data_IF_070325016514
#
_entry.id   IF_070325016514
#
_cell.length_a   1.000
_cell.length_b   1.000
_cell.length_c   1.000
_cell.angle_alpha   90.00
_cell.angle_beta   90.00
_cell.angle_gamma   90.00
#
_symmetry.space_group_name_H-M   'P 1'
#
loop_
_entity.id
_entity.type
_entity.pdbx_description
1 polymer ?
#
# COMPACT_ATOMS: atom_id res chain seq x y z
N UNK A 1 -11.86 -5.67 -0.71
CA UNK A 1 -11.09 -6.39 -2.08
C UNK A 1 -11.12 -4.82 -2.77
N UNK A 2 -10.17 -4.76 -3.27
CA UNK A 2 -9.90 -3.57 -4.35
C UNK A 2 -8.74 -4.67 -5.61
N UNK A 3 -9.06 -4.09 -6.49
CA UNK A 3 -8.15 -4.26 -8.00
C UNK A 3 -6.88 -2.97 -8.22
N UNK A 4 -6.11 -3.88 -8.69
CA UNK A 4 -4.88 -2.80 -8.75
C UNK A 4 -5.26 -2.00 -9.66
N UNK A 5 -5.41 -2.18 -10.97
CA UNK A 5 -6.35 -0.80 -12.04
C UNK A 5 -7.07 -0.07 -11.65
N UNK A 6 -8.20 -0.55 -10.61
CA UNK A 6 -9.16 0.57 -10.40
C UNK A 6 -7.94 1.63 -9.22
N UNK A 7 -7.01 0.82 -8.50
CA UNK A 7 -6.72 1.77 -7.69
C UNK A 7 -5.67 2.66 -8.56
N UNK A 8 -4.96 2.50 -9.57
CA UNK A 8 -4.52 3.42 -10.60
C UNK A 8 -5.33 4.43 -11.03
N UNK A 9 -6.61 4.02 -11.65
CA UNK A 9 -7.66 4.88 -12.25
C UNK A 9 -7.47 6.11 -10.86
N UNK A 10 -7.98 5.76 -9.61
CA UNK A 10 -8.24 6.46 -8.71
C UNK A 10 -6.66 7.30 -8.77
N UNK A 11 -5.94 6.88 -8.50
CA UNK A 11 -4.74 7.68 -8.36
C UNK A 11 -4.48 8.85 -9.43
N UNK A 12 -4.87 8.29 -10.26
CA UNK A 12 -5.36 9.41 -12.13
C UNK A 12 -5.79 10.21 -11.71
N UNK A 13 -6.90 10.08 -11.02
CA UNK A 13 -8.12 11.12 -11.48
C UNK A 13 -7.42 11.97 -10.01
N UNK A 14 -7.07 11.33 -8.88
CA UNK A 14 -6.70 12.07 -7.86
C UNK A 14 -5.22 13.05 -7.80
N UNK A 15 -4.51 12.56 -7.75
CA UNK A 15 -3.22 13.00 -8.13
C UNK A 15 -2.60 13.14 -9.53
N UNK A 16 -2.71 14.72 -10.08
CA UNK A 16 -2.33 15.26 -11.15
C UNK A 16 -0.95 15.09 -11.91
N UNK A 17 -0.43 14.84 -10.48
CA UNK A 17 1.57 14.07 -10.85
C UNK A 17 1.20 12.82 -11.18
N UNK A 18 0.65 12.23 -11.18
CA UNK A 18 0.49 10.76 -11.15
C UNK A 18 0.39 10.66 -12.55
N UNK A 19 -0.84 11.12 -13.18
CA UNK A 19 -1.16 10.92 -14.79
C UNK A 19 -0.12 11.71 -15.73
N UNK A 20 0.74 13.08 -15.27
CA UNK A 20 2.00 12.92 -16.12
C UNK A 20 3.28 12.43 -15.89
N UNK A 21 3.23 11.54 -14.82
CA UNK A 21 4.59 10.28 -15.03
C UNK A 21 4.27 9.25 -16.36
N UNK A 22 5.49 9.56 -16.84
CA UNK A 22 5.41 8.36 -18.48
C UNK A 22 5.97 6.95 -18.04
N UNK A 23 6.08 6.42 -16.61
CA UNK A 23 7.01 5.18 -16.26
C UNK A 23 7.06 4.68 -15.17
N UNK A 24 7.11 3.92 -14.96
CA UNK A 24 7.25 3.32 -13.74
C UNK A 24 7.90 3.78 -12.79
N UNK A 25 9.26 4.13 -12.82
CA UNK A 25 10.14 4.89 -12.15
C UNK A 25 9.30 6.24 -11.48
N UNK A 26 8.60 7.28 -12.73
CA UNK A 26 7.92 8.43 -12.10
C UNK A 26 6.95 7.71 -11.06
N UNK A 27 6.06 6.96 -11.38
CA UNK A 27 4.76 6.78 -10.94
C UNK A 27 5.25 6.31 -9.22
N UNK A 28 6.21 5.43 -8.95
CA UNK A 28 7.05 5.02 -7.98
C UNK A 28 7.19 6.07 -6.68
N UNK A 29 8.19 7.40 -7.94
CA UNK A 29 8.63 8.58 -7.08
C UNK A 29 7.05 9.68 -6.68
N UNK A 30 6.64 9.62 -7.42
CA UNK A 30 5.36 10.66 -7.06
C UNK A 30 4.58 10.00 -6.21
N UNK A 31 4.10 8.71 -5.77
CA UNK A 31 3.59 8.12 -4.83
C UNK A 31 4.17 8.21 -3.75
N UNK A 32 5.35 7.61 -3.50
CA UNK A 32 6.42 7.87 -2.05
C UNK A 32 6.41 9.23 -2.14
N UNK A 33 6.75 10.00 -2.58
CA UNK A 33 6.52 11.65 -2.34
C UNK A 33 5.32 11.98 -1.56
N UNK A 34 4.05 11.45 -1.91
CA UNK A 34 2.42 11.86 -1.95
C UNK A 34 2.38 10.87 -0.40
N UNK A 35 2.57 9.77 -0.19
CA UNK A 35 3.10 8.85 0.96
C UNK A 35 3.97 9.36 1.96
N UNK A 36 4.65 9.92 1.80
CA UNK A 36 5.57 11.01 2.83
C UNK A 36 5.34 12.77 3.20
N UNK A 37 4.49 12.99 2.47
CA UNK A 37 3.95 14.22 3.02
C UNK A 37 3.97 14.47 4.10
N UNK A 38 4.05 15.41 4.92
CA UNK A 38 3.45 15.85 6.37
C UNK A 38 1.98 16.34 6.21
N UNK A 39 1.67 17.15 5.32
CA UNK A 39 0.37 17.92 5.38
C UNK A 39 -0.57 16.54 5.10
N UNK A 40 -2.36 16.67 5.18
CA UNK A 40 -3.44 16.32 4.96
C UNK A 40 -3.50 16.25 3.74
N UNK A 41 -3.44 15.30 2.82
CA UNK A 41 -4.32 15.53 1.44
C UNK A 41 -5.63 15.99 1.23
N UNK A 42 -5.33 17.09 0.81
CA UNK A 42 -6.53 18.05 0.58
C UNK A 42 -7.68 17.31 0.17
N UNK A 43 -8.82 17.07 1.22
CA UNK A 43 -10.33 16.61 0.31
C UNK A 43 -11.02 17.45 -0.64
N UNK A 44 -11.15 17.17 -1.72
CA UNK A 44 -12.24 17.94 -2.69
C UNK A 44 -13.50 17.38 -1.47
N UNK A 45 -14.58 18.58 -1.85
CA UNK A 45 -15.40 18.12 -0.93
C UNK A 45 -15.96 17.32 -2.07
N UNK A 46 -16.35 16.98 -3.29
CA UNK A 46 -16.54 15.93 -4.38
C UNK A 46 -16.48 14.98 -3.97
N UNK A 47 -17.63 14.00 -4.35
CA UNK A 47 -17.39 12.68 -4.20
C UNK A 47 -15.97 12.07 -4.85
N UNK A 48 -15.19 11.11 -4.67
CA UNK A 48 -14.09 10.65 -5.01
C UNK A 48 -13.89 9.33 -5.99
N UNK A 49 -13.57 8.67 -6.73
CA UNK A 49 -13.63 7.52 -7.42
C UNK A 49 -13.96 6.05 -6.16
N UNK A 50 -14.71 4.99 -7.10
CA UNK A 50 -15.56 4.23 -5.73
C UNK A 50 -13.94 3.54 -4.81
N UNK A 51 -12.96 3.73 -5.66
CA UNK A 51 -11.95 2.98 -4.72
C UNK A 51 -11.46 3.84 -3.30
N UNK A 52 -11.36 4.89 -4.00
CA UNK A 52 -11.09 6.40 -2.99
C UNK A 52 -12.32 5.93 -1.82
N UNK A 53 -13.58 6.16 -2.27
CA UNK A 53 -14.32 6.17 -1.08
C UNK A 53 -15.02 5.10 -0.12
N UNK A 54 -13.92 3.66 -0.31
CA UNK A 54 -13.72 2.72 0.23
C UNK A 54 -12.92 3.32 1.07
N UNK A 55 -11.57 3.31 0.72
CA UNK A 55 -11.08 4.21 2.01
C UNK A 55 -11.09 5.17 2.84
N UNK A 56 -12.43 6.01 2.68
CA UNK A 56 -12.66 6.86 3.39
C UNK A 56 -13.95 6.49 3.96
N UNK A 57 -14.57 5.47 3.79
CA UNK A 57 -15.33 4.60 4.12
C UNK A 57 -14.84 3.98 5.55
N UNK A 58 -13.60 3.51 5.32
CA UNK A 58 -12.58 2.63 6.20
C UNK A 58 -12.28 3.61 7.52
N UNK A 59 -11.69 4.80 6.94
CA UNK A 59 -12.14 6.11 7.70
C UNK A 59 -13.08 6.49 8.52
N UNK A 60 -13.93 6.61 7.98
CA UNK A 60 -15.19 7.25 8.83
C UNK A 60 -15.30 6.30 10.14
N UNK A 61 -15.49 4.88 9.41
CA UNK A 61 -16.36 3.99 10.56
C UNK A 61 -14.93 4.02 11.92
N UNK A 62 -13.90 4.08 12.12
CA UNK A 62 -12.69 4.19 12.29
C UNK A 62 -12.86 5.68 13.24
N UNK A 63 -13.66 6.63 12.88
CA UNK A 63 -13.94 7.92 13.80
C UNK A 63 -15.17 7.60 14.84
N UNK A 64 -15.94 6.61 14.43
CA UNK A 64 -17.38 6.28 15.20
C UNK A 64 -16.98 5.55 15.96
N UNK A 65 -15.89 4.35 15.84
CA UNK A 65 -15.24 3.22 16.26
C UNK A 65 -13.93 3.39 16.06
N UNK A 66 -13.09 3.90 17.65
CA UNK A 66 -11.60 4.37 17.70
C UNK A 66 -10.96 2.93 17.78
N UNK A 67 -11.43 1.66 18.22
CA UNK A 67 -11.24 0.69 19.27
C UNK A 67 -11.39 -0.50 17.93
N UNK A 68 -12.36 -0.16 17.20
CA UNK A 68 -12.10 -1.15 15.50
C UNK A 68 -10.87 -1.22 15.02
N UNK A 69 -10.65 -3.05 14.67
CA UNK A 69 -9.65 -3.59 14.08
C UNK A 69 -10.11 -3.32 12.21
N UNK A 70 -9.66 -2.41 11.68
CA UNK A 70 -10.20 -2.39 10.27
C UNK A 70 -9.62 -3.67 9.65
N UNK A 71 -8.28 -4.33 9.96
CA UNK A 71 -7.92 -5.90 9.75
C UNK A 71 -6.93 -5.22 7.98
N UNK A 72 -7.14 -5.91 7.03
CA UNK A 72 -6.39 -6.30 6.12
C UNK A 72 -7.79 -5.64 4.70
N UNK A 73 -6.91 -4.92 3.91
CA UNK A 73 -7.48 -5.15 2.70
C UNK A 73 -6.85 -6.01 1.31
N UNK A 74 -7.46 -6.36 0.68
CA UNK A 74 -7.01 -7.37 -0.46
C UNK A 74 -6.57 -6.76 -1.52
N UNK A 75 -5.40 -6.76 -2.02
CA UNK A 75 -5.06 -5.65 -3.55
C UNK A 75 -5.19 -6.71 -4.63
N UNK A 76 -6.21 -7.30 -5.72
CA UNK A 76 -5.82 -7.98 -6.04
C UNK A 76 -4.77 -7.70 -7.61
N UNK A 77 -4.60 -8.33 -8.48
CA UNK A 77 -4.41 -8.65 -9.85
C UNK A 77 -2.92 -7.49 -9.88
N UNK A 78 -1.85 -7.72 -8.39
CA UNK A 78 -0.55 -7.08 -8.20
C UNK A 78 0.12 -7.30 -9.27
N UNK A 79 0.87 -6.12 -10.08
CA UNK A 79 1.84 -6.78 -11.27
C UNK A 79 3.01 -5.71 -11.28
N UNK A 80 3.09 -4.74 -10.06
CA UNK A 80 3.99 -3.64 -10.22
C UNK A 80 3.91 -3.02 -8.78
N UNK A 81 5.51 -2.89 -8.05
CA UNK A 81 5.14 -1.81 -6.92
C UNK A 81 4.30 -0.56 -6.83
N UNK A 82 3.97 -0.31 -8.43
CA UNK A 82 3.16 1.29 -7.71
C UNK A 82 1.67 1.02 -7.81
N UNK A 83 1.26 -0.16 -7.71
CA UNK A 83 -0.29 -0.97 -7.89
C UNK A 83 -0.58 -0.84 -5.92
N UNK A 84 0.94 -1.53 -5.16
CA UNK A 84 1.09 -1.52 -3.63
C UNK A 84 0.80 0.10 -3.32
N UNK A 85 1.46 1.00 -3.67
CA UNK A 85 1.96 2.30 -3.69
C UNK A 85 0.36 2.97 -4.01
N UNK A 86 -0.12 2.83 -4.42
CA UNK A 86 -1.49 3.42 -4.96
C UNK A 86 -2.51 3.34 -3.92
N UNK A 87 -2.62 1.85 -3.74
CA UNK A 87 -3.11 1.77 -2.52
C UNK A 87 -2.84 2.22 -0.62
N UNK A 88 -1.98 2.39 -1.02
CA UNK A 88 -0.94 3.14 0.64
C UNK A 88 -0.94 5.00 0.25
N UNK A 89 -0.94 5.15 -1.11
CA UNK A 89 -1.23 6.81 -0.66
C UNK A 89 -3.12 6.75 -0.76
N UNK A 90 -3.59 6.00 -1.58
CA UNK A 90 -5.51 6.14 -1.09
C UNK A 90 -5.46 5.82 0.97
N UNK A 91 -5.18 5.11 1.18
CA UNK A 91 -4.68 4.85 2.80
C UNK A 91 -4.34 5.82 3.53
N UNK A 92 -3.60 6.70 2.80
CA UNK A 92 -2.69 8.04 3.87
C UNK A 92 -3.47 8.98 3.39
N UNK A 93 -4.76 9.56 2.08
CA UNK A 93 -5.28 10.45 1.78
C UNK A 93 -6.30 10.15 2.52
N UNK A 94 -7.20 9.41 2.82
CA UNK A 94 -7.85 8.97 3.96
C UNK A 94 -7.38 8.57 5.45
N UNK A 95 -6.56 9.16 5.82
CA UNK A 95 -5.94 9.05 7.21
C UNK A 95 -5.62 7.67 7.92
N UNK A 96 -5.78 6.70 7.41
CA UNK A 96 -5.16 5.07 7.52
C UNK A 96 -3.93 4.87 7.77
N UNK A 97 -2.96 5.53 7.62
CA UNK A 97 -1.44 5.90 7.04
C UNK A 97 -1.29 7.20 7.30
N UNK A 98 -0.25 7.18 8.17
CA UNK A 98 0.76 8.40 8.85
C UNK A 98 1.60 8.44 9.09
N UNK A 99 2.66 9.00 7.97
CA UNK A 99 4.29 8.91 8.10
C UNK A 99 4.60 9.43 9.00
N UNK A 100 5.10 9.31 10.29
CA UNK A 100 5.28 10.20 11.53
C UNK A 100 6.78 10.42 10.85
N UNK A 101 6.67 11.99 11.66
CA UNK A 101 8.19 12.62 11.39
C UNK A 101 9.31 12.35 11.88
N UNK A 102 10.82 11.61 11.30
CA UNK A 102 12.04 11.26 12.10
C UNK A 102 12.47 12.94 12.43
N UNK A 103 11.98 13.26 13.18
CA UNK A 103 12.96 15.09 13.89
C UNK A 103 12.25 14.93 15.28
N UNK A 104 12.67 14.57 16.35
CA UNK A 104 12.99 15.13 18.05
C UNK A 104 11.60 14.96 18.46
N UNK A 105 10.46 14.12 18.77
CA UNK A 105 9.31 14.34 19.25
C UNK A 105 8.63 13.21 18.39
N UNK A 106 8.96 12.21 17.87
CA UNK A 106 8.23 10.95 17.47
C UNK A 106 6.91 10.56 18.20
N UNK A 107 6.02 10.95 16.85
CA UNK A 107 4.94 10.33 16.59
C UNK A 107 5.24 9.11 15.47
N UNK A 108 5.58 8.01 15.80
CA UNK A 108 5.80 6.69 15.29
C UNK A 108 5.01 7.07 14.16
N UNK A 109 5.68 6.50 12.73
CA UNK A 109 4.60 6.11 11.98
C UNK A 109 3.35 5.63 12.09
N UNK A 110 2.17 5.34 10.83
CA UNK A 110 0.67 4.88 12.37
C UNK A 110 0.04 4.27 11.20
N UNK A 111 -0.20 2.86 10.56
CA UNK A 111 -1.22 2.37 9.98
C UNK A 111 -2.22 1.37 10.56
N UNK A 112 -3.44 1.45 10.46
CA UNK A 112 -4.34 1.29 10.56
C UNK A 112 -4.79 0.06 9.73
N UNK A 113 -4.43 0.21 8.50
CA UNK A 113 -5.12 -0.85 7.53
C UNK A 113 -3.93 -1.42 6.84
N UNK A 114 -3.60 -3.06 6.95
CA UNK A 114 -3.12 -3.81 6.97
C UNK A 114 -3.28 -3.81 5.02
N UNK A 115 -2.16 -3.95 4.07
CA UNK A 115 -2.38 -4.31 2.77
C UNK A 115 -1.72 -5.72 2.07
N UNK A 116 -2.35 -6.28 1.57
CA UNK A 116 -1.93 -7.59 1.34
C UNK A 116 -2.23 -7.67 -0.24
N UNK A 117 -0.99 -8.03 -1.20
CA UNK A 117 -1.07 -8.29 -2.02
C UNK A 117 -1.14 -9.67 -2.36
N UNK A 118 -2.18 -9.57 -3.78
CA UNK A 118 -2.46 -10.77 -4.12
C UNK A 118 -1.68 -10.75 -5.87
N UNK A 119 -1.40 -12.33 -6.07
CA UNK A 119 -0.14 -11.90 -6.98
C UNK A 119 -1.36 -12.99 -8.16
N UNK A 120 -1.57 -13.12 -9.31
CA UNK A 120 -2.11 -14.25 -9.94
C UNK A 120 -0.97 -14.79 -10.93
N UNK A 121 -1.41 -15.80 -11.45
CA UNK A 121 -0.20 -17.39 -11.62
C UNK A 121 0.57 -16.04 -13.11
N UNK A 122 0.25 -15.71 -13.55
CA UNK A 122 1.09 -14.79 -14.68
C UNK A 122 1.87 -13.57 -13.74
N UNK A 123 1.46 -13.32 -12.44
CA UNK A 123 2.24 -12.70 -12.10
C UNK A 123 3.60 -13.21 -11.04
N UNK A 124 3.68 -14.33 -10.75
CA UNK A 124 4.17 -15.12 -9.70
C UNK A 124 5.99 -14.40 -10.00
N UNK A 125 5.90 -15.28 -11.58
CA UNK A 125 7.80 -14.88 -11.80
C UNK A 125 8.39 -13.68 -11.29
N UNK A 126 7.21 -12.49 -11.11
CA UNK A 126 7.54 -10.97 -11.09
C UNK A 126 7.19 -10.96 -9.55
N UNK A 127 6.47 -11.85 -8.84
CA UNK A 127 6.55 -11.37 -7.55
C UNK A 127 7.64 -11.13 -6.80
N UNK A 128 8.76 -11.81 -6.48
CA UNK A 128 9.66 -11.13 -6.02
C UNK A 128 9.84 -9.96 -5.77
N UNK A 129 10.68 -10.24 -7.37
CA UNK A 129 11.07 -8.13 -7.84
C UNK A 129 9.82 -7.26 -7.08
N UNK A 130 8.45 -7.44 -7.23
CA UNK A 130 7.60 -6.25 -6.56
C UNK A 130 8.11 -6.10 -5.07
N UNK A 131 7.88 -7.47 -4.74
CA UNK A 131 7.80 -7.48 -3.02
C UNK A 131 9.43 -6.77 -2.45
N UNK A 132 10.35 -7.16 -3.24
CA UNK A 132 11.58 -6.75 -3.04
C UNK A 132 11.85 -4.62 -2.98
N UNK A 133 11.19 -4.81 -4.24
CA UNK A 133 11.19 -3.39 -4.77
C UNK A 133 10.11 -2.56 -3.25
N UNK A 134 8.74 -2.87 -3.18
CA UNK A 134 8.22 -2.60 -2.36
C UNK A 134 8.91 -2.34 -0.75
N UNK A 135 9.97 -3.17 -0.63
CA UNK A 135 10.69 -3.57 0.90
C UNK A 135 11.37 -2.43 1.13
N UNK A 136 12.12 -2.30 -0.37
CA UNK A 136 13.38 -0.92 -0.68
C UNK A 136 12.58 0.35 -0.42
N UNK A 137 11.30 0.18 -0.62
CA UNK A 137 10.42 1.64 -0.65
C UNK A 137 10.37 2.35 0.99
N UNK A 138 10.83 3.79 1.15
CA UNK A 138 10.79 4.51 2.47
C UNK A 138 9.52 4.24 3.19
N UNK A 139 8.05 5.02 2.27
CA UNK A 139 6.76 5.05 2.37
C UNK A 139 6.62 3.63 2.81
N UNK A 140 6.77 2.57 2.45
CA UNK A 140 6.07 1.07 2.46
C UNK A 140 6.86 0.38 3.58
N UNK A 141 8.28 0.87 3.71
CA UNK A 141 8.70 0.34 5.27
C UNK A 141 8.25 0.99 6.40
N UNK A 142 7.57 2.11 6.40
CA UNK A 142 7.38 3.02 7.42
C UNK A 142 5.95 2.32 7.72
N UNK A 143 4.92 1.78 6.63
CA UNK A 143 3.62 1.23 6.96
C UNK A 143 3.97 0.11 7.55
N UNK A 144 4.98 -1.19 7.27
CA UNK A 144 5.37 -2.30 8.03
C UNK A 144 5.81 -1.88 8.99
N UNK A 145 6.69 -0.94 9.57
CA UNK A 145 7.28 -0.97 10.90
C UNK A 145 5.90 -0.39 11.57
N UNK A 146 5.30 -0.14 11.17
CA UNK A 146 3.93 0.53 11.77
C UNK A 146 2.87 -0.69 11.93
N UNK A 147 2.84 -2.05 11.34
CA UNK A 147 2.33 -2.95 11.54
C UNK A 147 3.05 -4.04 12.06
N UNK A 148 4.14 -3.86 12.82
CA UNK A 148 5.05 -5.08 13.49
C UNK A 148 6.06 -6.22 12.39
N UNK A 149 6.48 -5.55 11.19
CA UNK A 149 6.79 -5.92 9.98
C UNK A 149 6.61 -7.25 9.55
N UNK A 150 4.99 -7.23 9.75
CA UNK A 150 4.27 -8.51 9.44
C UNK A 150 3.81 -7.83 7.97
N UNK A 151 3.95 -9.05 7.19
CA UNK A 151 3.30 -9.04 5.67
C UNK A 151 2.77 -9.76 4.85
N UNK A 152 1.01 -10.44 4.71
CA UNK A 152 0.42 -10.99 4.49
C UNK A 152 0.53 -10.75 2.56
N UNK A 153 0.26 -11.94 2.05
CA UNK A 153 0.54 -12.35 0.48
C UNK A 153 -0.33 -12.92 0.09
N UNK A 154 -1.09 -12.85 -0.68
CA UNK A 154 -2.24 -14.15 -1.32
C UNK A 154 -1.41 -14.26 -2.35
N UNK A 155 -1.37 -16.30 -2.41
CA UNK A 155 -1.04 -16.33 -4.00
C UNK A 155 -2.11 -17.51 -4.62
N UNK A 156 -2.04 -16.95 -6.04
CA UNK A 156 -3.21 -17.95 -6.62
C UNK A 156 -2.12 -19.45 -6.82
N UNK A 157 -2.89 -20.54 -7.00
CA UNK A 157 -3.08 -21.94 -7.04
C UNK A 157 -1.82 -22.15 -8.23
N UNK A 158 -0.62 -23.08 -8.30
CA UNK A 158 0.45 -22.84 -8.79
C UNK A 158 1.72 -22.78 -7.86
N UNK A 159 1.76 -21.54 -6.80
CA UNK A 159 2.77 -21.15 -6.22
C UNK A 159 3.60 -21.81 -5.31
N UNK A 160 3.94 -23.31 -5.39
CA UNK A 160 4.74 -24.08 -4.64
C UNK A 160 5.99 -23.32 -4.34
N UNK A 161 7.02 -23.36 -5.52
CA UNK A 161 8.44 -22.71 -5.53
C UNK A 161 8.31 -21.20 -4.70
N UNK A 162 7.58 -20.92 -5.31
CA UNK A 162 7.23 -19.21 -4.91
C UNK A 162 7.32 -19.11 -3.94
N UNK A 163 6.30 -19.57 -2.96
CA UNK A 163 6.50 -19.48 -1.45
C UNK A 163 7.65 -19.33 -1.39
N UNK A 164 8.30 -20.29 -0.77
CA UNK A 164 9.53 -20.38 -0.17
C UNK A 164 10.44 -19.29 -0.55
N UNK A 165 10.73 -19.40 -1.94
CA UNK A 165 11.65 -18.18 -2.12
C UNK A 165 11.20 -16.50 -1.68
N UNK A 166 10.10 -16.40 -1.84
CA UNK A 166 9.56 -15.44 -0.79
C UNK A 166 9.43 -14.93 0.26
N UNK A 167 9.71 -15.88 0.85
CA UNK A 167 9.69 -15.83 2.27
C UNK A 167 11.05 -15.86 2.87
N UNK A 168 11.60 -16.68 2.06
CA UNK A 168 13.34 -16.14 2.92
C UNK A 168 13.87 -14.83 2.37
N UNK A 169 13.11 -14.31 0.83
CA UNK A 169 13.36 -13.26 0.39
C UNK A 169 13.11 -12.03 1.70
N UNK A 170 11.82 -11.90 2.49
CA UNK A 170 11.18 -11.36 3.17
C UNK A 170 12.01 -11.31 4.01
N UNK A 171 12.66 -12.51 4.93
CA UNK A 171 13.33 -12.45 5.74
C UNK A 171 14.92 -11.79 6.03
N UNK A 172 15.06 -11.77 4.34
CA UNK A 172 16.40 -10.48 4.44
C UNK A 172 16.30 -9.10 4.59
N UNK A 173 14.76 -8.46 4.54
CA UNK A 173 14.37 -7.70 4.56
C UNK A 173 13.64 -7.23 5.62
N UNK A 174 14.14 -8.75 6.91
CA UNK A 174 13.52 -8.18 8.13
C UNK A 174 12.13 -7.78 8.23
N UNK A 175 11.62 -8.97 7.17
CA UNK A 175 10.11 -8.87 6.87
C UNK A 175 9.12 -10.10 7.24
N UNK A 176 8.09 -10.50 8.51
CA UNK A 176 7.78 -11.63 8.74
C UNK A 176 6.87 -11.58 7.30
N UNK A 177 6.70 -12.77 6.81
CA UNK A 177 5.86 -12.93 5.56
C UNK A 177 4.76 -14.44 5.69
N UNK A 178 3.98 -14.04 5.95
CA UNK A 178 2.39 -15.17 5.62
C UNK A 178 2.30 -15.48 4.59
N UNK A 179 1.94 -16.55 4.04
CA UNK A 179 0.72 -16.74 3.04
C UNK A 179 -0.24 -17.10 2.88
#
# INVERSE_FOLDING_TARGET
>A
MERAPDLQDACRELLPSYTRARCETERWGVLTRGCLQRWPVERSGEPGPPSAERFDTIALSLLIDPSADPGSMLVTEVERPSDMLCALWLARRSGLFLAGATARGAVGSRSRLGLVPSFKPAALPHAAYTLATLYANAAYKRHLAARGNAQRVQLEAGAGDVHERLTRQARSWGVELSV
#
